data_IF_686484347652
#
_entry.id   IF_686484347652
#
_cell.length_a   1.000
_cell.length_b   1.000
_cell.length_c   1.000
_cell.angle_alpha   90.00
_cell.angle_beta   90.00
_cell.angle_gamma   90.00
#
_symmetry.space_group_name_H-M   'P 1'
#
loop_
_entity.id
_entity.type
_entity.pdbx_description
1 polymer ?
#
# COMPACT_ATOMS: atom_id res chain seq x y z
N UNK A 1 -16.40 -0.51 -7.52
CA UNK A 1 -14.77 -0.93 -7.49
C UNK A 1 -13.65 -1.02 -8.99
N UNK A 2 -12.91 -0.62 -9.20
CA UNK A 2 -12.56 -0.55 -10.26
C UNK A 2 -11.85 -2.03 -10.49
N UNK A 3 -12.20 -2.71 -11.50
CA UNK A 3 -11.59 -4.11 -12.05
C UNK A 3 -9.88 -4.35 -11.90
N UNK A 4 -9.06 -3.14 -12.16
CA UNK A 4 -8.13 -2.69 -12.23
C UNK A 4 -7.68 -3.18 -10.94
N UNK A 5 -7.96 -2.56 -9.75
CA UNK A 5 -7.72 -2.85 -8.50
C UNK A 5 -7.82 -3.66 -8.06
N UNK A 6 -8.66 -4.99 -8.38
CA UNK A 6 -8.90 -6.23 -8.00
C UNK A 6 -7.56 -7.18 -8.74
N UNK A 7 -7.44 -6.98 -9.98
CA UNK A 7 -6.22 -7.20 -10.70
C UNK A 7 -5.17 -7.12 -10.46
N UNK A 8 -4.34 -5.99 -10.16
CA UNK A 8 -3.65 -5.07 -9.55
C UNK A 8 -3.04 -6.29 -8.34
N UNK A 9 -4.02 -5.88 -6.95
CA UNK A 9 -3.64 -6.59 -6.00
C UNK A 9 -3.56 -8.56 -6.43
N UNK A 10 -4.26 -9.16 -7.22
CA UNK A 10 -4.20 -10.09 -7.38
C UNK A 10 -2.77 -10.61 -8.06
N UNK A 11 -2.25 -9.73 -9.17
CA UNK A 11 -1.03 -9.91 -9.84
C UNK A 11 0.04 -9.77 -8.49
N UNK A 12 0.12 -8.55 -7.08
CA UNK A 12 0.76 -8.12 -6.77
C UNK A 12 1.25 -9.66 -5.24
N UNK A 13 -0.14 -10.73 -5.34
CA UNK A 13 0.20 -11.53 -4.88
C UNK A 13 0.58 -12.67 -5.66
N UNK A 14 0.33 -13.46 -6.55
CA UNK A 14 0.59 -14.21 -7.71
C UNK A 14 2.07 -13.88 -7.87
N UNK A 15 3.17 -12.34 -7.85
CA UNK A 15 4.19 -12.15 -7.86
C UNK A 15 4.77 -12.99 -6.56
N UNK A 16 4.17 -12.74 -5.49
CA UNK A 16 5.01 -12.85 -4.39
C UNK A 16 4.57 -14.26 -3.96
N UNK A 17 4.30 -14.93 -5.28
CA UNK A 17 4.30 -16.59 -5.44
C UNK A 17 3.02 -17.22 -4.35
N UNK A 18 2.01 -16.89 -4.32
CA UNK A 18 0.82 -17.19 -3.58
C UNK A 18 0.04 -18.06 -4.57
N UNK A 19 -0.74 -18.82 -4.47
CA UNK A 19 -1.91 -19.43 -4.81
C UNK A 19 -3.31 -18.00 -4.61
N UNK A 20 -3.75 -18.01 -6.17
CA UNK A 20 -4.57 -16.65 -5.39
C UNK A 20 -6.19 -17.13 -6.20
N UNK A 21 -7.42 -17.23 -5.41
CA UNK A 21 -8.29 -17.92 -5.95
C UNK A 21 -9.55 -16.62 -5.58
N UNK A 22 -10.09 -16.12 -6.75
CA UNK A 22 -10.86 -15.26 -6.68
C UNK A 22 -12.56 -15.72 -5.64
N UNK A 23 -13.45 -15.22 -5.37
CA UNK A 23 -14.50 -15.55 -4.68
C UNK A 23 -15.35 -16.09 -5.28
N UNK A 24 -15.99 -15.48 -6.22
CA UNK A 24 -16.89 -15.48 -7.33
C UNK A 24 -16.50 -17.10 -8.37
N UNK A 25 -15.27 -17.69 -7.71
CA UNK A 25 -15.10 -18.93 -7.72
C UNK A 25 -16.30 -20.35 -6.89
N UNK A 26 -16.10 -20.10 -6.08
CA UNK A 26 -16.92 -20.68 -4.72
C UNK A 26 -18.03 -20.24 -4.24
N UNK A 27 -19.55 -20.45 -4.97
CA UNK A 27 -20.78 -20.08 -4.86
C UNK A 27 -21.43 -19.15 -5.84
N UNK A 28 -23.02 -19.35 -5.27
CA UNK A 28 -23.72 -18.25 -5.68
C UNK A 28 -23.32 -17.30 -4.92
N UNK A 29 -22.98 -16.03 -6.04
CA UNK A 29 -22.58 -14.70 -5.66
C UNK A 29 -23.38 -14.23 -4.87
N UNK A 30 -23.16 -13.88 -3.59
CA UNK A 30 -24.57 -13.27 -3.13
C UNK A 30 -24.77 -12.12 -3.93
N UNK A 31 -26.30 -12.10 -3.67
CA UNK A 31 -27.28 -10.86 -4.60
C UNK A 31 -27.27 -9.88 -4.18
N UNK A 32 -26.26 -9.72 -3.04
CA UNK A 32 -25.42 -8.52 -2.83
C UNK A 32 -24.61 -7.56 -3.24
N UNK A 33 -24.63 -7.08 -3.99
CA UNK A 33 -24.15 -6.29 -5.51
C UNK A 33 -22.51 -5.99 -4.48
N UNK A 34 -22.59 -5.91 -3.12
CA UNK A 34 -21.32 -4.93 -2.34
C UNK A 34 -20.43 -6.24 -2.46
N UNK A 35 -20.92 -7.04 -2.17
CA UNK A 35 -19.74 -8.23 -2.05
C UNK A 35 -18.80 -9.16 -3.09
N UNK A 36 -19.53 -8.92 -4.18
CA UNK A 36 -19.53 -10.02 -5.43
C UNK A 36 -18.02 -9.19 -6.05
N UNK A 37 -17.06 -9.72 -5.82
CA UNK A 37 -15.61 -9.47 -6.54
C UNK A 37 -14.65 -8.95 -6.12
N UNK A 38 -14.80 -8.74 -4.30
CA UNK A 38 -13.85 -7.97 -3.63
C UNK A 38 -13.07 -8.76 -3.37
N UNK A 39 -13.61 -9.79 -2.91
CA UNK A 39 -12.46 -10.87 -2.29
C UNK A 39 -11.78 -11.80 -2.73
N UNK A 40 -10.64 -12.31 -1.95
CA UNK A 40 -9.72 -12.96 -2.90
C UNK A 40 -9.03 -13.76 -1.44
N UNK A 41 -9.00 -15.05 -1.99
CA UNK A 41 -8.40 -16.06 -1.07
C UNK A 41 -7.08 -16.56 -1.48
N UNK A 42 -5.99 -16.49 -0.62
CA UNK A 42 -4.56 -16.41 -0.93
C UNK A 42 -3.95 -17.53 0.26
N UNK A 43 -3.22 -18.27 -0.74
CA UNK A 43 -2.42 -18.99 0.04
C UNK A 43 -0.36 -19.20 -0.52
N UNK A 44 0.08 -18.94 0.25
CA UNK A 44 1.67 -18.81 -0.02
C UNK A 44 2.14 -20.83 0.36
N UNK A 45 2.83 -21.52 -0.58
CA UNK A 45 2.72 -22.57 -0.43
C UNK A 45 4.16 -22.76 0.54
N UNK A 46 5.19 -21.90 0.79
CA UNK A 46 6.36 -21.90 1.37
C UNK A 46 6.68 -20.45 2.05
N UNK A 47 5.98 -19.99 2.83
CA UNK A 47 5.58 -18.64 3.71
C UNK A 47 7.37 -18.28 4.16
N UNK A 48 7.85 -17.23 4.19
CA UNK A 48 8.82 -16.92 5.27
C UNK A 48 9.01 -17.29 6.41
N UNK A 49 9.76 -17.20 7.10
CA UNK A 49 10.02 -17.58 8.59
C UNK A 49 8.21 -16.96 9.35
N UNK A 50 8.05 -16.72 10.47
CA UNK A 50 6.94 -15.93 10.69
C UNK A 50 7.68 -15.49 11.67
N UNK A 51 7.66 -13.81 11.60
CA UNK A 51 8.08 -12.85 12.78
C UNK A 51 6.39 -12.37 12.86
N UNK A 52 6.85 -11.78 14.25
CA UNK A 52 5.58 -10.63 14.65
C UNK A 52 5.08 -9.71 13.60
N UNK A 53 4.19 -9.79 12.93
CA UNK A 53 3.56 -8.47 11.66
C UNK A 53 3.23 -7.62 12.53
N UNK A 54 3.56 -6.50 11.92
CA UNK A 54 2.70 -4.80 12.71
C UNK A 54 1.25 -5.26 11.44
N UNK A 55 -0.23 -4.89 12.64
CA UNK A 55 -1.25 -4.79 11.52
C UNK A 55 -0.89 -4.06 10.05
N UNK A 56 -0.27 -2.81 9.81
CA UNK A 56 0.16 -2.23 8.80
C UNK A 56 1.47 -2.72 8.24
N UNK A 57 1.33 -3.26 7.25
CA UNK A 57 1.99 -4.02 6.53
C UNK A 57 3.47 -2.96 5.84
N UNK A 58 4.91 -3.75 5.51
CA UNK A 58 5.51 -2.69 4.80
C UNK A 58 5.95 -4.08 3.15
N UNK A 59 6.56 -3.39 2.57
CA UNK A 59 6.95 -4.25 1.35
C UNK A 59 7.77 -5.15 1.73
N UNK A 60 7.46 -6.13 1.07
CA UNK A 60 8.11 -7.67 1.51
C UNK A 60 7.55 -8.87 2.75
N UNK A 61 6.93 -7.92 3.68
CA UNK A 61 6.27 -8.49 4.74
C UNK A 61 4.64 -9.61 4.78
N UNK A 62 4.62 -8.98 3.38
CA UNK A 62 3.33 -10.12 3.14
C UNK A 62 3.45 -12.09 2.75
N UNK A 63 5.20 -11.90 2.40
CA UNK A 63 5.76 -13.20 2.50
C UNK A 63 5.84 -14.31 3.45
N UNK A 64 5.37 -13.64 5.09
CA UNK A 64 5.52 -14.52 5.74
C UNK A 64 4.02 -14.83 6.26
N UNK A 65 3.03 -13.95 5.22
CA UNK A 65 1.65 -14.83 5.69
C UNK A 65 1.51 -16.32 5.11
N UNK A 66 1.31 -17.35 5.42
CA UNK A 66 0.31 -18.70 4.86
C UNK A 66 -0.80 -18.38 4.47
N UNK A 67 -1.62 -17.80 5.03
CA UNK A 67 -3.37 -17.51 3.85
C UNK A 67 -3.68 -16.73 4.65
N UNK A 68 -4.55 -16.01 3.61
CA UNK A 68 -5.23 -14.82 3.95
C UNK A 68 -6.29 -14.72 3.06
N UNK A 69 -7.61 -14.28 3.40
CA UNK A 69 -8.53 -13.43 2.95
C UNK A 69 -8.45 -12.22 2.55
N UNK A 70 -8.07 -11.63 1.60
CA UNK A 70 -8.03 -10.40 1.32
C UNK A 70 -9.12 -9.79 0.60
N UNK A 71 -9.45 -8.91 1.36
CA UNK A 71 -10.77 -7.92 1.03
C UNK A 71 -9.96 -6.67 -0.21
N UNK A 72 -10.61 -6.36 -1.08
CA UNK A 72 -10.12 -4.85 -1.76
C UNK A 72 -10.94 -3.64 -1.98
N UNK A 73 -10.25 -2.80 -1.05
CA UNK A 73 -11.09 -1.57 -0.76
C UNK A 73 -10.53 -0.14 -0.98
N UNK A 74 -10.06 0.00 -2.11
CA UNK A 74 -8.95 0.87 -2.60
C UNK A 74 -9.78 2.01 -3.47
N UNK A 75 -10.37 2.91 -3.13
CA UNK A 75 -10.76 4.62 -3.14
C UNK A 75 -9.99 5.59 -3.29
N UNK A 76 -8.99 5.46 -4.66
CA UNK A 76 -7.79 6.47 -4.97
C UNK A 76 -8.34 8.00 -4.80
N UNK A 77 -9.64 8.39 -5.02
CA UNK A 77 -10.19 9.76 -4.71
C UNK A 77 -9.37 10.43 -3.51
N UNK A 78 -9.29 9.92 -2.58
CA UNK A 78 -9.36 10.16 -0.73
C UNK A 78 -8.65 9.56 -0.06
N UNK A 79 -7.85 9.90 0.93
CA UNK A 79 -6.65 9.26 1.57
C UNK A 79 -8.09 8.52 3.03
N UNK A 80 -7.64 7.45 3.54
CA UNK A 80 -8.96 6.72 4.28
C UNK A 80 -8.41 7.30 5.59
N UNK A 81 -9.50 7.94 6.57
CA UNK A 81 -9.27 8.29 7.77
C UNK A 81 -10.23 7.61 8.62
N UNK A 82 -10.32 8.03 9.70
CA UNK A 82 -10.83 7.18 11.27
C UNK A 82 -12.90 7.13 10.96
N UNK A 83 -12.52 8.31 10.64
CA UNK A 83 -14.37 8.68 10.34
C UNK A 83 -14.75 7.90 8.87
N UNK A 84 -14.04 7.79 8.02
CA UNK A 84 -14.73 7.13 6.87
C UNK A 84 -14.89 5.16 6.97
N UNK A 85 -13.70 5.17 8.06
CA UNK A 85 -13.86 3.72 8.36
C UNK A 85 -15.01 3.04 9.42
N UNK A 86 -15.59 4.27 10.44
CA UNK A 86 -16.68 4.52 11.34
C UNK A 86 -17.62 4.23 10.52
N UNK A 87 -17.97 5.33 9.60
CA UNK A 87 -19.07 5.71 8.70
C UNK A 87 -19.62 4.30 7.85
N UNK A 88 -18.70 3.44 7.46
CA UNK A 88 -18.61 2.71 6.48
C UNK A 88 -19.23 1.55 7.15
N UNK A 89 -20.05 0.76 6.95
CA UNK A 89 -20.38 -0.61 6.84
C UNK A 89 -19.81 -1.68 6.34
N UNK A 90 -18.96 -1.65 5.77
CA UNK A 90 -17.97 -2.26 5.07
C UNK A 90 -16.78 -2.30 5.34
N UNK A 91 -16.19 -1.86 6.01
CA UNK A 91 -15.21 -2.44 7.25
C UNK A 91 -15.35 -3.56 8.37
N UNK A 92 -16.65 -3.46 8.45
CA UNK A 92 -17.09 -4.23 9.66
C UNK A 92 -17.49 -5.44 8.90
N UNK A 93 -17.76 -5.71 7.71
CA UNK A 93 -18.25 -7.02 6.71
C UNK A 93 -17.09 -7.63 6.62
N UNK A 94 -16.19 -6.91 6.39
CA UNK A 94 -14.36 -8.00 6.35
C UNK A 94 -14.67 -9.13 6.92
N UNK A 95 -14.46 -8.67 7.94
CA UNK A 95 -14.20 -9.35 8.92
C UNK A 95 -15.37 -10.53 9.82
N UNK A 96 -16.51 -10.22 8.95
CA UNK A 96 -17.76 -11.11 9.57
C UNK A 96 -17.46 -12.56 9.74
N UNK A 97 -18.68 -13.10 10.68
CA UNK A 97 -18.66 -14.13 10.31
C UNK A 97 -18.98 -15.10 8.81
N UNK A 98 -19.97 -14.07 8.25
CA UNK A 98 -20.30 -15.49 7.53
C UNK A 98 -19.10 -15.36 6.19
N UNK A 99 -17.70 -14.16 6.62
CA UNK A 99 -16.68 -14.06 5.74
C UNK A 99 -15.73 -15.25 6.58
N UNK A 100 -15.77 -15.58 7.81
CA UNK A 100 -14.63 -16.40 8.07
C UNK A 100 -15.50 -17.37 7.85
N UNK A 101 -16.70 -17.95 7.88
CA UNK A 101 -17.33 -19.69 7.80
C UNK A 101 -16.47 -19.62 5.63
N UNK A 102 -16.87 -18.83 5.00
CA UNK A 102 -16.28 -19.16 3.82
C UNK A 102 -15.15 -19.07 3.28
N UNK A 103 -14.04 -18.16 4.42
CA UNK A 103 -12.86 -19.25 4.28
C UNK A 103 -12.68 -20.21 5.12
N UNK A 104 -12.82 -20.98 6.45
CA UNK A 104 -12.81 -21.63 6.83
C UNK A 104 -13.11 -23.06 5.81
N UNK A 105 -14.20 -22.35 4.96
CA UNK A 105 -14.58 -24.13 3.74
C UNK A 105 -13.52 -23.54 2.71
N UNK A 106 -13.14 -22.83 2.56
CA UNK A 106 -12.01 -22.69 1.11
C UNK A 106 -11.05 -22.97 1.71
N UNK A 107 -10.40 -22.66 2.37
CA UNK A 107 -9.13 -23.29 3.53
C UNK A 107 -9.09 -24.93 3.59
N UNK A 108 -9.99 -25.33 4.53
CA UNK A 108 -10.40 -26.19 5.29
C UNK A 108 -9.59 -26.28 6.53
N UNK A 109 -9.66 -24.91 7.31
CA UNK A 109 -8.55 -24.59 8.01
C UNK A 109 -9.59 -23.49 8.74
N UNK A 110 -8.95 -23.25 9.90
CA UNK A 110 -8.69 -22.29 10.68
C UNK A 110 -7.88 -20.88 11.05
N UNK A 111 -6.67 -21.46 10.02
CA UNK A 111 -5.31 -20.84 10.46
C UNK A 111 -5.57 -19.91 9.17
N UNK A 112 -5.91 -18.48 8.87
CA UNK A 112 -5.78 -17.88 7.96
C UNK A 112 -5.73 -16.41 8.70
N UNK A 113 -5.81 -15.42 8.15
CA UNK A 113 -5.16 -13.94 8.51
C UNK A 113 -6.41 -13.08 7.75
N UNK A 114 -7.43 -12.38 8.27
CA UNK A 114 -7.88 -11.21 7.28
C UNK A 114 -7.30 -10.19 6.77
N UNK A 115 -7.04 -9.54 5.44
CA UNK A 115 -5.73 -8.75 5.25
C UNK A 115 -6.85 -7.70 4.39
N UNK A 116 -6.53 -6.45 4.78
CA UNK A 116 -7.42 -5.22 4.12
C UNK A 116 -6.52 -4.23 3.31
N UNK A 117 -6.53 -4.43 1.74
CA UNK A 117 -6.19 -3.63 0.91
C UNK A 117 -6.64 -1.95 0.80
N UNK A 118 -6.42 -1.14 1.38
CA UNK A 118 -6.87 0.25 0.84
C UNK A 118 -6.28 0.82 0.20
N UNK A 119 -6.63 2.51 0.09
CA UNK A 119 -5.78 3.65 -0.73
C UNK A 119 -4.65 3.80 -0.21
N UNK A 120 -4.73 5.16 0.63
CA UNK A 120 -3.49 5.58 1.50
C UNK A 120 -4.33 6.05 2.67
N UNK A 121 -3.80 5.97 4.27
CA UNK A 121 -4.30 6.73 4.87
C UNK A 121 -3.41 7.87 4.80
N UNK A 122 -4.10 8.47 6.11
CA UNK A 122 -3.36 9.88 6.29
C UNK A 122 -1.44 10.35 6.30
N UNK A 123 -0.87 11.32 6.06
CA UNK A 123 0.50 11.56 6.27
C UNK A 123 0.24 11.53 7.77
N UNK A 124 -0.38 12.12 8.78
CA UNK A 124 -0.12 12.24 10.03
C UNK A 124 -0.26 11.02 10.70
N UNK A 125 1.31 10.59 11.81
CA UNK A 125 1.29 9.19 12.28
C UNK A 125 -0.29 8.83 13.22
N UNK A 126 -0.61 10.00 13.83
CA UNK A 126 -1.53 10.07 15.05
C UNK A 126 -2.97 9.78 13.98
N UNK A 127 -3.43 10.62 13.15
CA UNK A 127 -4.38 10.25 12.26
C UNK A 127 -4.47 8.86 11.76
N UNK A 128 -2.96 8.37 11.43
CA UNK A 128 -2.96 6.80 10.45
C UNK A 128 -3.13 5.46 11.67
N UNK A 129 -2.71 5.82 12.97
CA UNK A 129 -2.92 5.44 14.10
C UNK A 129 -4.10 4.76 14.63
N UNK A 130 -5.26 5.68 14.73
CA UNK A 130 -6.47 5.74 14.98
C UNK A 130 -7.27 5.16 13.94
N UNK A 131 -7.03 5.15 12.47
CA UNK A 131 -7.25 4.64 11.72
C UNK A 131 -7.31 3.03 11.88
N UNK A 132 -5.87 2.43 11.70
CA UNK A 132 -5.50 1.47 11.90
C UNK A 132 -6.01 0.52 13.18
N UNK A 133 -5.94 1.33 14.33
CA UNK A 133 -6.56 0.68 15.44
C UNK A 133 -8.14 0.52 15.47
N UNK A 134 -8.96 1.00 14.73
CA UNK A 134 -10.44 0.69 14.48
C UNK A 134 -10.31 -0.31 13.72
N UNK A 135 -9.48 -0.45 12.70
CA UNK A 135 -9.38 -1.86 11.40
C UNK A 135 -9.28 -2.82 12.21
N UNK A 136 -8.32 -2.87 13.50
CA UNK A 136 -7.94 -4.17 14.24
C UNK A 136 -8.76 -4.31 15.27
N UNK A 137 -9.88 -3.59 15.75
CA UNK A 137 -11.04 -3.74 16.36
C UNK A 137 -11.84 -4.36 15.50
N UNK A 138 -12.10 -3.84 14.46
CA UNK A 138 -13.15 -4.76 13.76
C UNK A 138 -12.37 -6.10 13.16
N UNK A 139 -11.50 -6.54 13.80
CA UNK A 139 -11.36 -7.85 13.34
C UNK A 139 -10.46 -7.86 12.69
N UNK A 140 -9.59 -6.68 11.47
CA UNK A 140 -9.08 -6.99 10.78
C UNK A 140 -7.39 -7.18 10.81
N UNK A 141 -6.63 -8.26 10.90
CA UNK A 141 -5.37 -9.12 11.41
C UNK A 141 -4.48 -7.74 10.50
N UNK A 142 -4.52 -7.11 9.28
CA UNK A 142 -2.95 -6.67 8.50
C UNK A 142 -3.79 -5.72 7.28
N UNK A 143 -3.30 -5.08 7.39
CA UNK A 143 -3.77 -3.65 6.44
C UNK A 143 -2.52 -3.52 5.26
N UNK A 144 -2.35 -3.35 4.01
CA UNK A 144 -1.62 -3.22 3.17
C UNK A 144 -2.05 -1.58 2.63
N UNK A 145 -1.49 -0.73 2.46
CA UNK A 145 -1.63 0.51 1.64
C UNK A 145 -1.55 0.44 -0.07
N UNK A 146 -2.30 0.48 -1.13
CA UNK A 146 -2.14 0.69 -2.16
C UNK A 146 -0.41 0.78 -2.45
N UNK A 147 0.14 2.30 -2.54
CA UNK A 147 1.23 2.48 -2.98
C UNK A 147 2.35 1.20 -1.85
N UNK A 148 2.01 0.81 -1.17
CA UNK A 148 3.16 -0.49 -0.99
C UNK A 148 2.70 -1.89 -2.21
N UNK A 149 1.11 -1.70 -2.27
CA UNK A 149 1.27 -3.17 -3.13
C UNK A 149 2.11 -2.60 -4.52
N UNK A 150 1.71 -1.32 -4.90
CA UNK A 150 2.86 -0.54 -6.27
C UNK A 150 4.24 -1.03 -6.29
N UNK A 151 4.75 -0.45 -5.16
CA UNK A 151 6.04 -0.31 -4.47
C UNK A 151 6.91 -1.62 -4.63
N UNK A 152 6.36 -2.59 -4.11
CA UNK A 152 6.49 -4.15 -4.09
C UNK A 152 6.74 -4.79 -5.11
N UNK A 153 5.33 -4.55 -6.42
CA UNK A 153 5.58 -5.17 -7.60
C UNK A 153 6.43 -4.30 -8.46
N UNK A 154 6.69 -3.01 -8.30
CA UNK A 154 8.14 -2.21 -9.23
C UNK A 154 9.39 -3.05 -8.30
N UNK A 155 9.57 -3.28 -7.25
CA UNK A 155 10.84 -4.42 -7.01
C UNK A 155 10.54 -5.50 -7.63
N UNK A 156 9.92 -6.54 -7.48
CA UNK A 156 9.82 -7.66 -7.84
C UNK A 156 9.98 -7.45 -9.49
N UNK A 157 9.55 -7.08 -10.31
CA UNK A 157 9.40 -7.06 -11.82
C UNK A 157 10.55 -6.25 -12.59
N UNK A 158 11.20 -7.63 -12.56
CA UNK A 158 12.07 -7.69 -13.87
C UNK A 158 12.61 -7.21 -14.98
N UNK A 159 12.96 -6.15 -15.50
CA UNK A 159 12.58 -5.35 -16.69
C UNK A 159 13.38 -6.24 -18.01
N UNK A 160 14.29 -7.29 -17.84
CA UNK A 160 14.39 -8.60 -18.99
C UNK A 160 13.26 -9.05 -18.97
N UNK A 161 12.52 -9.69 -17.90
CA UNK A 161 11.80 -10.76 -17.89
C UNK A 161 10.28 -10.40 -19.09
N UNK A 162 9.43 -11.29 -19.14
CA UNK A 162 8.36 -11.21 -20.23
C UNK A 162 6.96 -11.62 -19.43
N UNK A 163 6.23 -10.98 -19.31
CA UNK A 163 4.71 -10.85 -18.57
C UNK A 163 3.46 -10.58 -19.32
N UNK A 164 3.84 -11.64 -20.51
CA UNK A 164 2.89 -11.03 -21.69
C UNK A 164 1.77 -11.70 -21.49
N UNK A 165 1.25 -12.81 -20.33
CA UNK A 165 -0.07 -12.98 -20.41
C UNK A 165 -1.00 -11.55 -19.10
N UNK A 166 -0.33 -10.98 -18.92
CA UNK A 166 -1.09 -9.60 -17.89
C UNK A 166 -0.31 -8.44 -18.45
N UNK A 167 -1.58 -7.76 -19.02
CA UNK A 167 -0.91 -6.46 -19.59
C UNK A 167 -0.63 -5.48 -18.66
N UNK A 168 -1.20 -5.48 -17.46
CA UNK A 168 -0.83 -4.35 -16.22
C UNK A 168 0.60 -5.12 -15.99
N UNK A 169 1.14 -6.08 -15.57
CA UNK A 169 2.69 -6.40 -15.76
C UNK A 169 3.46 -5.99 -16.65
N UNK A 170 2.94 -6.29 -17.84
CA UNK A 170 3.53 -5.75 -18.99
C UNK A 170 4.02 -4.19 -19.26
N UNK A 171 3.21 -3.53 -18.63
CA UNK A 171 2.85 -1.94 -18.85
C UNK A 171 3.86 -1.53 -17.96
N UNK A 172 3.95 -2.08 -16.69
CA UNK A 172 4.62 -1.63 -15.63
C UNK A 172 6.15 -1.85 -16.09
N UNK A 173 6.88 -3.17 -16.35
CA UNK A 173 7.88 -3.55 -16.98
C UNK A 173 8.31 -2.54 -17.67
N UNK A 174 7.65 -1.92 -19.04
CA UNK A 174 8.21 -1.12 -20.10
C UNK A 174 8.35 0.15 -19.21
N UNK A 175 7.36 0.53 -18.46
CA UNK A 175 7.74 1.90 -17.47
C UNK A 175 9.16 1.68 -16.80
N UNK A 176 9.56 0.61 -15.98
CA UNK A 176 10.95 0.44 -15.93
C UNK A 176 12.12 0.20 -16.72
N UNK A 177 11.56 -0.36 -17.80
CA UNK A 177 13.21 -0.38 -18.64
C UNK A 177 12.97 1.08 -19.35
N UNK A 178 12.11 1.43 -19.37
CA UNK A 178 12.32 2.56 -20.12
C UNK A 178 12.59 4.04 -19.10
N UNK A 179 12.58 3.69 -17.94
CA UNK A 179 13.16 5.08 -16.96
C UNK A 179 11.84 5.66 -16.46
N UNK A 180 10.74 5.82 -16.83
CA UNK A 180 9.97 6.72 -16.84
C UNK A 180 9.01 6.46 -15.06
N UNK A 181 9.88 5.01 -14.63
CA UNK A 181 9.58 4.99 -12.89
C UNK A 181 10.91 5.02 -12.35
N UNK A 182 11.73 5.64 -11.70
CA UNK A 182 12.88 6.31 -10.52
C UNK A 182 12.75 5.35 -9.67
N UNK A 183 13.64 4.75 -9.47
CA UNK A 183 13.97 4.29 -7.68
C UNK A 183 13.92 5.46 -7.44
N UNK A 184 12.79 5.65 -6.15
CA UNK A 184 12.49 6.54 -4.94
C UNK A 184 13.63 6.28 -4.60
N UNK A 185 14.36 7.86 -5.16
CA UNK A 185 15.58 8.42 -4.34
C UNK A 185 15.68 8.22 -2.79
N UNK A 186 16.38 7.31 -2.36
CA UNK A 186 16.81 7.39 -0.73
C UNK A 186 16.41 9.06 -0.47
N UNK A 187 15.48 8.96 -0.05
CA UNK A 187 15.58 10.58 0.99
C UNK A 187 16.38 10.46 1.84
N UNK A 188 17.54 11.21 1.83
CA UNK A 188 18.37 11.22 2.55
C UNK A 188 18.01 12.09 3.88
N UNK A 189 17.70 11.61 4.74
CA UNK A 189 17.26 12.09 6.03
C UNK A 189 18.53 12.34 6.85
N UNK A 190 18.43 13.94 6.54
CA UNK A 190 19.13 15.02 7.39
C UNK A 190 18.36 14.47 8.56
N UNK A 191 19.29 14.15 9.40
CA UNK A 191 18.63 14.34 10.64
C UNK A 191 18.51 15.70 11.02
N UNK A 192 16.95 15.94 11.58
CA UNK A 192 16.77 17.62 11.64
C UNK A 192 17.93 18.04 12.49
N UNK A 193 18.11 19.60 12.44
CA UNK A 193 19.10 20.19 13.59
C UNK A 193 19.06 19.92 14.63
N UNK A 194 19.80 19.62 15.66
CA UNK A 194 19.67 19.22 16.84
C UNK A 194 19.19 20.46 17.68
N UNK A 195 18.19 20.90 17.91
CA UNK A 195 17.52 22.01 18.85
C UNK A 195 18.99 22.04 20.02
N UNK A 196 19.41 23.40 20.15
CA UNK A 196 20.85 23.59 21.38
C UNK A 196 22.16 23.37 21.37
N UNK A 197 22.80 23.53 20.24
CA UNK A 197 23.69 24.10 20.52
C UNK A 197 24.40 25.61 20.94
N UNK A 198 24.70 25.84 21.98
CA UNK A 198 24.59 27.10 22.48
C UNK A 198 25.84 27.75 21.88
N UNK A 199 25.07 28.97 21.21
CA UNK A 199 25.99 29.69 20.94
C UNK A 199 26.96 30.21 20.05
N UNK A 200 26.64 30.48 18.61
CA UNK A 200 27.32 30.72 17.54
C UNK A 200 26.49 31.85 17.02
N UNK A 201 26.90 33.12 17.18
CA UNK A 201 26.32 34.41 16.98
C UNK A 201 27.01 34.65 15.18
N UNK A 202 26.09 34.28 14.70
CA UNK A 202 27.21 34.66 13.00
C UNK A 202 27.58 36.25 12.94
N UNK A 203 28.54 36.56 13.43
CA UNK A 203 29.12 37.97 12.79
C UNK A 203 28.48 38.64 11.95
N UNK A 204 27.84 39.64 12.03
CA UNK A 204 27.60 40.54 10.93
C UNK A 204 28.29 40.93 9.68
N UNK A 205 27.87 40.42 8.63
CA UNK A 205 28.37 40.54 7.20
C UNK A 205 27.62 41.95 6.63
N UNK A 206 28.11 42.80 6.96
CA UNK A 206 28.26 44.22 6.31
C UNK A 206 28.06 43.91 5.07
N UNK A 207 27.01 43.47 4.34
CA UNK A 207 26.47 43.53 2.42
C UNK A 207 26.86 45.40 2.46
N UNK A 208 27.81 45.71 2.17
CA UNK A 208 27.99 47.00 1.26
C UNK A 208 27.50 46.89 0.01
N UNK A 209 26.69 47.52 -0.54
CA UNK A 209 26.04 47.18 -1.94
C UNK A 209 26.62 48.89 -2.42
N UNK A 210 27.73 48.99 -3.36
CA UNK A 210 28.03 49.76 -3.84
C UNK A 210 27.57 50.24 -5.64
N UNK A 211 26.30 50.84 -5.07
CA UNK A 211 25.44 51.34 -5.78
C UNK A 211 26.40 53.02 -6.74
N UNK A 212 27.16 52.04 -7.91
CA UNK A 212 27.58 53.49 -9.01
C UNK A 212 27.76 52.40 -10.51
N UNK A 213 26.48 52.18 -11.38
CA UNK A 213 26.22 52.75 -12.28
C UNK A 213 25.61 53.40 -13.39
N UNK A 214 26.66 54.76 -13.23
CA UNK A 214 26.44 56.13 -14.11
C UNK A 214 26.32 55.47 -15.23
N UNK A 215 25.18 55.94 -16.26
CA UNK A 215 24.59 55.63 -17.64
C UNK A 215 25.36 57.06 -18.01
N UNK A 216 26.62 57.23 -18.95
CA UNK A 216 26.52 58.16 -19.73
C UNK A 216 26.45 57.78 -21.01
N UNK A 217 25.53 58.16 -22.09
CA UNK A 217 25.18 57.97 -23.49
C UNK A 217 26.48 58.57 -24.13
N UNK A 218 26.69 59.08 -25.08
CA UNK A 218 26.77 59.81 -26.45
C UNK A 218 27.19 59.11 -27.61
N UNK A 219 26.44 59.23 -28.77
CA UNK A 219 26.78 59.13 -30.50
C UNK A 219 26.62 58.19 -30.36
#
# INVERSE_FOLDING_TARGET
MSDLNMQLVREFFELNLFYVLPHWQFGEAPRDTDFAGALLFVEQPKPAASGDLDCLLQPGDVQSIKRAVVEVRAWHADRMYASVIESSPVFTRVASEQTRTLAETVFNSHEYKIVLVVSEFSASPEKRAKAVSILQRNGIDHVIEFPTVLADMLQIIAPQNNYSPSQTLQTMRLLKRYNFIRKQQLELFFPAPIPDAPGIVPDDIETTYDDQLEITGDE
#
